data_IF_929137754853
#
_entry.id   IF_929137754853
#
_cell.length_a   1.000
_cell.length_b   1.000
_cell.length_c   1.000
_cell.angle_alpha   90.00
_cell.angle_beta   90.00
_cell.angle_gamma   90.00
#
_symmetry.space_group_name_H-M   'P 1'
#
loop_
_entity.id
_entity.type
_entity.pdbx_description
1 polymer ?
#
# COMPACT_ATOMS: atom_id res chain seq x y z
N UNK A 1 -1.00 -11.14 -22.79
CA UNK A 1 -0.55 -11.22 -21.33
C UNK A 1 1.27 -11.58 -21.65
N UNK A 2 1.91 -11.32 -21.73
CA UNK A 2 3.60 -12.06 -21.40
C UNK A 2 3.56 -11.78 -19.64
N UNK A 3 4.17 -12.48 -19.54
CA UNK A 3 4.64 -12.55 -17.77
C UNK A 3 6.31 -12.60 -18.15
N UNK A 4 7.02 -11.09 -17.99
CA UNK A 4 7.82 -11.10 -17.84
C UNK A 4 8.56 -11.34 -16.39
N UNK A 5 9.28 -13.01 -16.43
CA UNK A 5 9.91 -13.19 -15.05
C UNK A 5 11.23 -12.88 -15.57
N UNK A 6 11.55 -11.78 -14.26
CA UNK A 6 13.30 -11.89 -14.42
C UNK A 6 13.32 -12.69 -13.18
N UNK A 7 13.95 -13.68 -13.80
CA UNK A 7 14.81 -14.96 -12.89
C UNK A 7 16.12 -13.92 -12.10
N UNK A 8 16.20 -13.78 -10.84
CA UNK A 8 17.31 -13.51 -9.56
C UNK A 8 18.11 -14.95 -9.75
N UNK A 9 19.53 -15.25 -10.34
CA UNK A 9 20.89 -16.22 -9.92
C UNK A 9 20.97 -16.22 -8.57
N UNK A 10 21.31 -17.05 -7.29
CA UNK A 10 21.65 -16.82 -6.55
C UNK A 10 23.29 -16.54 -7.10
N UNK A 11 23.69 -15.87 -6.45
CA UNK A 11 25.29 -15.89 -6.58
C UNK A 11 25.52 -16.40 -5.18
N UNK A 12 26.66 -17.64 -5.19
CA UNK A 12 27.32 -18.74 -4.77
C UNK A 12 28.61 -17.93 -4.15
N UNK A 13 29.31 -16.84 -4.70
CA UNK A 13 30.77 -16.34 -4.25
C UNK A 13 30.45 -15.42 -3.50
N UNK A 14 31.05 -15.58 -2.17
CA UNK A 14 30.86 -15.10 -0.79
C UNK A 14 32.33 -14.48 -0.58
N UNK A 15 33.25 -14.86 -1.10
CA UNK A 15 34.60 -14.27 -1.24
C UNK A 15 35.11 -12.86 -1.38
N UNK A 16 34.21 -12.10 -2.67
CA UNK A 16 34.41 -10.65 -3.07
C UNK A 16 33.88 -9.91 -2.85
N UNK A 17 34.65 -9.01 -2.08
CA UNK A 17 34.04 -8.15 -1.56
C UNK A 17 32.92 -7.08 -2.46
N UNK A 18 32.13 -6.74 -2.28
CA UNK A 18 31.00 -5.98 -3.08
C UNK A 18 31.88 -4.44 -3.53
N UNK A 19 31.45 -4.21 -4.89
CA UNK A 19 32.22 -3.25 -5.74
C UNK A 19 30.88 -2.16 -5.56
N UNK A 20 30.97 -1.03 -4.84
CA UNK A 20 30.20 0.15 -5.71
C UNK A 20 30.24 0.12 -6.98
N UNK A 21 28.92 0.25 -8.17
CA UNK A 21 29.17 0.22 -9.51
C UNK A 21 29.59 2.07 -9.08
N UNK A 22 30.76 2.21 -9.85
CA UNK A 22 30.90 3.92 -9.77
C UNK A 22 31.37 3.85 -11.28
N UNK A 23 30.49 4.67 -11.92
CA UNK A 23 31.12 4.72 -13.37
C UNK A 23 31.99 5.76 -13.56
N UNK A 24 33.25 5.76 -14.83
CA UNK A 24 34.21 6.52 -15.03
C UNK A 24 34.40 7.30 -15.16
N UNK A 25 33.49 8.50 -14.14
CA UNK A 25 33.87 9.70 -14.29
C UNK A 25 34.29 10.10 -12.60
N UNK A 26 35.75 10.35 -12.81
CA UNK A 26 36.30 10.99 -11.31
C UNK A 26 36.99 9.67 -10.64
N UNK A 27 37.91 8.45 -10.94
CA UNK A 27 39.41 8.38 -10.25
C UNK A 27 40.47 9.55 -10.23
N UNK A 28 39.84 10.74 -9.46
CA UNK A 28 41.30 11.39 -8.66
C UNK A 28 41.11 10.37 -7.35
N UNK A 29 42.54 9.56 -7.62
CA UNK A 29 42.76 9.90 -6.72
C UNK A 29 42.96 10.11 -5.13
N UNK A 30 42.38 9.99 -3.75
CA UNK A 30 42.96 10.44 -2.48
C UNK A 30 42.22 9.37 -1.55
N UNK A 31 42.24 8.46 -0.82
CA UNK A 31 42.43 8.25 0.14
C UNK A 31 43.17 7.09 0.46
N UNK A 32 44.41 6.78 0.28
CA UNK A 32 45.98 6.47 0.87
C UNK A 32 46.42 7.42 1.87
N UNK A 33 46.58 7.16 3.22
CA UNK A 33 47.04 7.87 4.03
C UNK A 33 48.16 8.96 3.51
N UNK A 34 47.80 10.44 4.50
CA UNK A 34 49.23 11.36 4.45
C UNK A 34 50.21 10.69 4.03
N UNK A 35 50.69 11.76 3.35
CA UNK A 35 52.42 12.85 3.58
C UNK A 35 52.03 13.60 2.27
N UNK A 36 53.11 14.70 3.20
CA UNK A 36 53.48 16.40 3.12
C UNK A 36 52.97 17.05 1.77
N UNK A 37 52.83 18.35 1.70
CA UNK A 37 53.79 19.66 1.17
C UNK A 37 53.43 20.13 -0.49
N UNK A 38 53.90 21.26 -0.28
CA UNK A 38 53.51 22.59 -1.21
C UNK A 38 52.47 23.00 -2.68
N UNK A 39 52.14 23.89 -2.07
CA UNK A 39 51.23 25.36 -3.04
C UNK A 39 51.17 24.47 -4.83
N UNK A 40 49.74 25.89 -5.16
CA UNK A 40 49.90 25.71 -6.18
C UNK A 40 48.68 26.34 -6.54
N UNK A 41 48.14 27.58 -6.87
CA UNK A 41 46.97 28.29 -7.39
C UNK A 41 46.99 28.08 -8.79
N UNK A 42 45.76 27.87 -9.84
CA UNK A 42 45.33 28.33 -10.96
C UNK A 42 43.98 28.14 -11.16
N UNK A 43 42.61 28.81 -11.92
CA UNK A 43 41.94 28.97 -12.43
C UNK A 43 42.09 27.82 -13.58
N UNK A 44 41.03 26.91 -13.85
CA UNK A 44 40.66 26.28 -15.29
C UNK A 44 39.21 26.35 -15.44
N UNK A 45 38.28 27.08 -15.85
CA UNK A 45 36.88 26.81 -16.20
C UNK A 45 37.29 25.90 -17.32
N UNK A 46 36.48 24.45 -17.29
CA UNK A 46 36.33 23.44 -18.58
C UNK A 46 35.07 23.22 -18.92
N UNK A 47 35.41 23.86 -20.25
CA UNK A 47 34.11 23.87 -21.56
C UNK A 47 33.74 22.79 -21.37
N UNK A 48 32.27 22.57 -21.60
CA UNK A 48 31.18 21.44 -22.18
C UNK A 48 31.59 21.14 -23.72
N UNK A 49 32.35 19.78 -23.91
CA UNK A 49 32.12 19.59 -25.97
C UNK A 49 30.71 19.20 -25.74
N UNK A 50 30.36 19.24 -26.99
CA UNK A 50 29.11 18.40 -27.75
C UNK A 50 29.43 17.04 -28.00
N UNK A 51 28.59 16.81 -26.65
CA UNK A 51 27.88 15.28 -27.03
C UNK A 51 27.25 15.08 -28.17
N UNK A 52 27.78 13.79 -29.21
CA UNK A 52 26.75 13.46 -30.42
C UNK A 52 25.20 12.88 -29.85
N UNK A 53 24.31 13.30 -30.43
CA UNK A 53 23.04 13.04 -29.64
C UNK A 53 22.53 11.40 -30.02
N UNK A 54 23.15 11.08 -31.13
CA UNK A 54 22.48 9.60 -31.66
C UNK A 54 22.26 8.36 -31.41
N UNK A 55 22.75 8.00 -29.89
CA UNK A 55 22.96 6.88 -29.42
C UNK A 55 22.45 6.24 -27.93
N UNK A 56 21.54 6.81 -27.56
CA UNK A 56 20.73 6.87 -26.16
C UNK A 56 19.01 6.84 -26.57
N UNK A 57 18.43 6.08 -27.39
CA UNK A 57 16.88 5.84 -26.87
C UNK A 57 16.61 6.17 -25.85
N UNK A 58 15.22 6.98 -26.18
CA UNK A 58 14.57 7.49 -25.21
C UNK A 58 13.82 6.50 -24.03
N UNK A 59 14.54 6.32 -22.67
CA UNK A 59 14.04 5.51 -21.53
C UNK A 59 12.68 5.05 -21.71
N UNK A 60 12.49 3.95 -21.73
CA UNK A 60 10.87 3.41 -21.96
C UNK A 60 9.57 4.40 -21.27
N UNK A 61 9.05 4.68 -21.47
CA UNK A 61 8.03 5.57 -20.44
C UNK A 61 7.38 4.49 -19.50
N UNK A 62 7.36 5.31 -18.10
CA UNK A 62 7.17 4.93 -17.07
C UNK A 62 5.69 4.38 -17.17
N UNK A 63 5.83 2.97 -16.87
CA UNK A 63 4.15 2.35 -17.08
C UNK A 63 3.39 2.57 -15.49
N UNK A 64 3.04 3.30 -15.77
CA UNK A 64 1.62 3.72 -14.62
C UNK A 64 1.56 2.22 -13.89
N UNK A 65 1.84 2.02 -12.46
CA UNK A 65 1.60 0.80 -11.53
C UNK A 65 0.29 1.31 -11.64
N UNK A 66 -0.79 0.07 -11.90
CA UNK A 66 -1.88 0.23 -11.64
C UNK A 66 -2.30 0.00 -10.05
N UNK A 67 -2.53 1.07 -9.56
CA UNK A 67 -3.28 0.84 -8.12
C UNK A 67 -4.01 -0.49 -8.11
N UNK A 68 -3.32 -0.98 -7.06
CA UNK A 68 -4.75 -2.38 -6.99
C UNK A 68 -5.72 -1.75 -6.02
N UNK A 69 -7.20 -2.02 -5.70
CA UNK A 69 -8.18 -1.22 -5.47
C UNK A 69 -7.03 -1.33 -3.39
N UNK A 70 -7.72 -0.71 -3.29
CA UNK A 70 -7.13 -0.51 -1.56
C UNK A 70 -8.21 -1.72 -0.73
N UNK A 71 -7.99 -3.12 -0.60
CA UNK A 71 -8.39 -3.93 0.73
C UNK A 71 -8.20 -3.02 1.81
N UNK A 72 -9.36 -3.42 2.62
CA UNK A 72 -9.94 -3.26 4.24
C UNK A 72 -10.37 -4.18 4.75
N UNK A 73 -9.15 -4.75 6.12
CA UNK A 73 -9.56 -5.49 7.05
C UNK A 73 -10.26 -4.89 8.07
N UNK A 74 -11.48 -5.90 8.45
CA UNK A 74 -12.27 -4.85 10.05
C UNK A 74 -12.15 -6.29 10.52
N UNK A 75 -12.16 -5.89 12.03
CA UNK A 75 -12.35 -6.76 13.28
C UNK A 75 -14.04 -6.47 13.52
N UNK A 76 -14.64 -7.31 13.42
CA UNK A 76 -16.17 -7.47 14.15
C UNK A 76 -16.94 -8.41 14.93
N UNK A 77 -17.38 -8.26 16.05
CA UNK A 77 -17.85 -8.82 16.66
C UNK A 77 -19.29 -9.16 17.46
N UNK A 78 -19.90 -9.66 17.72
CA UNK A 78 -20.90 -9.74 18.07
C UNK A 78 -20.93 -9.39 19.80
N UNK A 79 -22.17 -8.33 20.22
CA UNK A 79 -21.69 -8.44 21.75
C UNK A 79 -21.29 -9.16 23.26
N UNK A 80 -22.38 -10.37 22.21
CA UNK A 80 -22.18 -11.58 23.16
C UNK A 80 -21.24 -12.46 22.76
N UNK A 81 -20.12 -12.08 22.01
CA UNK A 81 -18.89 -12.87 21.60
C UNK A 81 -17.87 -12.12 21.76
N UNK A 82 -16.70 -13.00 22.73
CA UNK A 82 -15.34 -12.59 22.96
C UNK A 82 -14.16 -12.14 22.30
N UNK A 83 -14.34 -13.21 20.18
CA UNK A 83 -13.47 -13.57 19.75
C UNK A 83 -14.19 -12.05 18.32
N UNK A 84 -13.44 -12.09 17.70
CA UNK A 84 -13.37 -10.79 16.26
C UNK A 84 -13.49 -11.72 15.10
N UNK A 85 -14.42 -11.46 14.58
CA UNK A 85 -14.36 -12.09 13.04
C UNK A 85 -13.74 -11.25 12.18
N UNK A 86 -12.68 -11.66 11.54
CA UNK A 86 -11.88 -11.13 10.12
C UNK A 86 -13.15 -10.54 8.84
N UNK A 87 -13.34 -9.41 8.52
CA UNK A 87 -13.99 -9.34 7.06
C UNK A 87 -13.14 -8.17 6.55
N UNK A 88 -12.53 -8.91 5.46
CA UNK A 88 -12.21 -8.36 4.28
C UNK A 88 -12.77 -7.61 3.60
N UNK A 89 -13.14 -6.24 3.21
CA UNK A 89 -13.48 -5.72 2.22
C UNK A 89 -12.91 -5.82 0.94
N UNK A 90 -13.17 -6.31 -0.25
CA UNK A 90 -12.26 -5.81 -1.09
C UNK A 90 -12.33 -4.67 -1.99
N UNK A 91 -13.27 -4.60 -1.89
CA UNK A 91 -13.71 -3.02 -2.48
C UNK A 91 -14.33 -2.14 -1.12
N UNK A 92 -13.41 -1.01 -0.86
CA UNK A 92 -14.08 -0.09 0.62
C UNK A 92 -15.39 1.08 0.01
N UNK A 93 -16.72 -0.12 -0.46
CA UNK A 93 -17.97 0.60 -0.43
C UNK A 93 -18.86 -0.34 0.22
N UNK A 94 -20.23 0.60 1.01
CA UNK A 94 -21.12 0.00 1.30
C UNK A 94 -21.50 -1.30 1.19
N UNK A 95 -21.79 -1.92 -0.47
CA UNK A 95 -21.78 -3.15 -1.13
C UNK A 95 -20.91 -4.21 -0.28
N UNK A 96 -19.83 -4.22 -0.82
CA UNK A 96 -18.53 -4.68 -0.13
C UNK A 96 -18.65 -5.22 1.06
N UNK A 97 -19.10 -3.87 2.15
CA UNK A 97 -19.38 -4.52 3.45
C UNK A 97 -20.76 -5.37 3.62
N UNK A 98 -21.21 -4.84 3.24
CA UNK A 98 -22.82 -5.96 3.34
C UNK A 98 -22.50 -7.27 3.11
N UNK A 99 -21.66 -7.66 1.41
CA UNK A 99 -21.78 -8.60 1.03
C UNK A 99 -20.84 -9.36 1.99
N UNK A 100 -19.87 -9.07 2.68
CA UNK A 100 -18.62 -9.71 3.72
C UNK A 100 -19.50 -10.11 5.10
N UNK A 101 -20.51 -8.74 5.37
CA UNK A 101 -21.51 -9.24 6.72
C UNK A 101 -22.33 -10.70 6.05
N UNK A 102 -22.46 -10.83 5.10
CA UNK A 102 -23.94 -12.12 4.45
C UNK A 102 -23.26 -12.53 4.13
N UNK A 103 -22.28 -12.91 3.80
CA UNK A 103 -21.06 -14.40 3.72
C UNK A 103 -20.86 -14.56 5.06
N UNK A 104 -20.44 -13.47 5.98
CA UNK A 104 -19.90 -14.66 7.38
C UNK A 104 -20.53 -14.94 8.25
N UNK A 105 -22.10 -13.88 8.10
CA UNK A 105 -23.06 -14.96 9.24
C UNK A 105 -24.28 -15.24 8.33
N UNK A 106 -24.25 -15.60 6.75
CA UNK A 106 -25.43 -16.33 6.48
C UNK A 106 -26.41 -15.50 6.10
N UNK A 107 -26.56 -14.16 6.25
CA UNK A 107 -27.72 -12.92 5.83
C UNK A 107 -27.87 -13.09 4.25
N UNK A 108 -29.18 -13.53 4.05
CA UNK A 108 -29.47 -13.50 2.61
C UNK A 108 -29.28 -12.00 2.32
N UNK A 109 -28.77 -11.48 1.31
CA UNK A 109 -28.43 -9.81 0.71
C UNK A 109 -29.68 -9.13 0.75
N UNK A 110 -30.40 -9.80 -0.21
CA UNK A 110 -31.59 -9.24 -0.10
C UNK A 110 -32.36 -9.05 0.69
N UNK A 111 -32.65 -9.12 1.85
CA UNK A 111 -32.80 -8.98 3.36
C UNK A 111 -32.17 -8.19 4.47
N UNK A 112 -30.91 -7.53 3.46
CA UNK A 112 -30.12 -6.68 4.77
C UNK A 112 -30.75 -5.21 4.23
N UNK A 113 -31.33 -4.63 4.68
CA UNK A 113 -31.75 -3.21 5.17
C UNK A 113 -30.92 -2.31 5.57
N UNK A 114 -31.12 -1.19 6.23
CA UNK A 114 -30.60 -0.39 6.53
C UNK A 114 -29.38 -0.64 7.39
N UNK A 115 -28.10 0.18 7.40
CA UNK A 115 -26.73 0.18 7.86
C UNK A 115 -26.57 1.18 8.34
N UNK A 116 -26.27 1.14 10.06
CA UNK A 116 -25.62 1.98 10.52
C UNK A 116 -23.99 2.06 11.13
N UNK A 117 -23.68 3.16 11.47
CA UNK A 117 -22.12 3.37 12.17
C UNK A 117 -22.73 4.10 13.65
N UNK A 118 -22.15 3.79 14.84
CA UNK A 118 -22.49 4.28 15.91
C UNK A 118 -20.67 4.94 15.93
N UNK A 119 -20.11 5.96 16.21
CA UNK A 119 -18.83 6.17 16.43
C UNK A 119 -19.37 6.40 18.07
N UNK A 120 -17.53 5.94 18.76
CA UNK A 120 -17.44 6.11 19.65
C UNK A 120 -18.06 7.72 21.16
N UNK A 121 -18.76 8.69 20.00
CA UNK A 121 -19.20 9.80 20.75
C UNK A 121 -20.58 9.11 20.97
N UNK A 122 -21.29 8.10 20.37
CA UNK A 122 -22.35 7.61 20.68
C UNK A 122 -23.34 8.27 19.33
N UNK A 123 -22.52 8.84 18.28
CA UNK A 123 -23.45 9.23 17.05
C UNK A 123 -23.86 8.02 15.77
N UNK A 124 -24.95 8.05 15.74
CA UNK A 124 -25.93 7.12 14.69
C UNK A 124 -25.68 8.14 13.41
N UNK A 125 -24.92 6.88 12.34
CA UNK A 125 -24.48 7.68 10.84
C UNK A 125 -25.32 6.67 10.07
N UNK A 126 -26.03 6.90 8.73
CA UNK A 126 -26.39 6.32 7.65
C UNK A 126 -25.04 5.95 7.24
N UNK A 127 -25.12 4.90 6.78
CA UNK A 127 -23.74 4.30 6.20
C UNK A 127 -23.95 4.87 4.29
N UNK A 128 -22.73 5.05 3.77
CA UNK A 128 -23.13 5.15 2.40
C UNK A 128 -20.92 4.86 2.04
N UNK A 129 -20.66 4.89 0.91
CA UNK A 129 -19.34 4.01 0.17
C UNK A 129 -18.59 5.73 1.03
N UNK A 130 -18.66 6.68 0.99
CA UNK A 130 -17.52 7.44 2.12
C UNK A 130 -17.48 7.64 3.31
N UNK A 131 -18.09 6.66 3.86
CA UNK A 131 -18.11 6.31 5.10
C UNK A 131 -16.94 5.17 5.05
N UNK A 132 -17.34 4.77 4.24
CA UNK A 132 -16.23 2.92 4.43
C UNK A 132 -14.96 3.16 3.69
N UNK A 133 -15.02 4.39 2.76
CA UNK A 133 -13.45 4.62 2.46
C UNK A 133 -12.70 5.63 3.34
N UNK A 134 -13.65 5.97 4.48
CA UNK A 134 -12.38 6.29 5.17
C UNK A 134 -11.96 4.89 6.84
N UNK A 135 -12.53 3.36 6.61
CA UNK A 135 -12.15 2.80 7.52
C UNK A 135 -10.49 2.30 7.36
N UNK A 136 -9.89 2.18 8.29
CA UNK A 136 -8.27 1.75 8.42
C UNK A 136 -8.38 0.21 8.84
N UNK A 137 -7.16 -0.32 8.02
CA UNK A 137 -7.06 -1.99 8.66
C UNK A 137 -7.38 -1.67 10.22
N UNK A 138 -7.67 -3.22 10.19
CA UNK A 138 -7.53 -3.47 11.71
C UNK A 138 -8.82 -2.67 12.54
N UNK A 139 -9.36 -2.05 12.01
CA UNK A 139 -10.81 -1.07 12.77
C UNK A 139 -11.84 -2.01 13.14
N UNK A 140 -12.02 -1.98 14.50
CA UNK A 140 -12.84 -2.74 15.35
C UNK A 140 -14.09 -2.08 15.69
N UNK A 141 -15.36 -2.82 15.42
CA UNK A 141 -16.33 -3.16 15.80
C UNK A 141 -17.35 -3.45 16.67
N UNK A 142 -18.28 -3.86 17.25
CA UNK A 142 -19.14 -4.41 17.80
C UNK A 142 -20.69 -4.33 16.16
N UNK A 143 -21.44 -5.64 16.30
CA UNK A 143 -22.32 -5.58 15.26
C UNK A 143 -23.64 -6.05 16.16
N UNK A 144 -25.03 -5.40 15.61
CA UNK A 144 -26.01 -5.71 15.94
C UNK A 144 -26.17 -6.32 14.90
N UNK A 145 -27.80 -6.74 14.99
CA UNK A 145 -28.55 -7.30 14.25
C UNK A 145 -29.60 -7.11 14.11
N UNK A 146 -30.80 -6.71 13.82
CA UNK A 146 -31.82 -6.86 14.21
C UNK A 146 -33.01 -7.03 12.88
N UNK A 147 -33.93 -7.99 13.18
CA UNK A 147 -34.85 -8.73 12.37
C UNK A 147 -36.00 -8.52 12.57
N UNK A 148 -36.66 -7.30 11.70
CA UNK A 148 -38.03 -6.20 11.52
C UNK A 148 -38.27 -6.92 10.41
N UNK A 149 -39.73 -7.87 10.32
CA UNK A 149 -40.29 -7.80 9.29
C UNK A 149 -39.63 -8.60 7.84
N UNK A 150 -38.92 -9.34 8.75
CA UNK A 150 -38.02 -10.42 8.00
C UNK A 150 -36.58 -9.71 7.00
N UNK A 151 -36.57 -8.44 7.40
CA UNK A 151 -35.37 -7.42 6.94
C UNK A 151 -34.26 -7.25 7.99
N UNK A 152 -33.02 -7.30 7.78
CA UNK A 152 -31.64 -7.04 9.35
C UNK A 152 -31.58 -5.48 8.96
N UNK A 153 -31.78 -4.96 9.80
CA UNK A 153 -30.93 -3.64 9.90
C UNK A 153 -29.65 -3.83 10.72
N UNK A 154 -28.55 -3.64 10.22
CA UNK A 154 -27.50 -3.10 10.78
C UNK A 154 -26.38 -2.51 11.34
N UNK A 155 -26.30 -2.45 12.54
CA UNK A 155 -25.31 -1.63 13.27
C UNK A 155 -23.90 -1.50 13.44
N UNK A 156 -23.08 -1.16 13.11
CA UNK A 156 -21.37 -1.38 13.99
C UNK A 156 -21.49 0.02 14.43
N UNK A 157 -20.91 -0.50 15.97
CA UNK A 157 -20.60 0.11 17.02
C UNK A 157 -18.80 0.29 16.98
N UNK A 158 -18.57 1.31 17.15
CA UNK A 158 -17.02 1.51 16.89
C UNK A 158 -16.52 1.49 18.21
N UNK A 159 -15.64 0.36 18.62
CA UNK A 159 -14.85 0.37 20.04
C UNK A 159 -13.16 0.78 20.46
#
# INVERSE_FOLDING_TARGET
KRNDVTIFKTMSDLETQPVLFIPDIHFSNFQRHAFTTEEGEDSSSMRRLPFSDDEFGSPPNKVARVDEPKKVLLYVRKETEEVFDALMLKNPTLQGLVEAISEKYELPLEKVGKVYKKCKKGILVHMDDNIIKHYSNEDTFQISMEELGGIYKLTLTEI
#
